data_IF_906384163152
#
_entry.id   IF_906384163152
#
_cell.length_a   1.000
_cell.length_b   1.000
_cell.length_c   1.000
_cell.angle_alpha   90.00
_cell.angle_beta   90.00
_cell.angle_gamma   90.00
#
_symmetry.space_group_name_H-M   'P 1'
#
loop_
_entity.id
_entity.type
_entity.pdbx_description
1 polymer ?
#
# COMPACT_ATOMS: atom_id res chain seq x y z
N UNK A 1 13.19 5.11 -1.92
CA UNK A 1 13.73 6.39 -2.69
C UNK A 1 12.83 7.36 -3.03
N UNK A 2 13.07 8.70 -4.16
CA UNK A 2 12.20 9.32 -4.51
C UNK A 2 11.13 8.99 -6.24
N UNK A 3 10.38 9.16 -6.17
CA UNK A 3 9.67 8.37 -7.51
C UNK A 3 10.89 9.49 -8.57
N UNK A 4 10.67 8.18 -9.67
CA UNK A 4 11.85 8.53 -10.81
C UNK A 4 13.21 8.28 -10.53
N UNK A 5 14.32 8.77 -9.27
CA UNK A 5 15.36 9.31 -8.85
C UNK A 5 15.86 7.56 -9.14
N UNK A 6 16.46 6.64 -10.33
CA UNK A 6 17.17 5.84 -10.45
C UNK A 6 18.80 5.93 -9.60
N UNK A 7 19.45 6.99 -9.44
CA UNK A 7 20.48 7.11 -8.72
C UNK A 7 20.22 6.48 -7.23
N UNK A 8 19.00 7.08 -6.96
CA UNK A 8 18.60 6.85 -5.38
C UNK A 8 18.90 5.44 -5.02
N UNK A 9 18.30 5.04 -5.86
CA UNK A 9 17.62 3.18 -5.72
C UNK A 9 19.24 2.18 -6.14
N UNK A 10 19.98 2.81 -6.94
CA UNK A 10 21.22 2.34 -7.12
C UNK A 10 22.27 2.20 -5.98
N UNK A 11 22.38 3.43 -5.63
CA UNK A 11 22.88 3.57 -4.10
C UNK A 11 22.05 2.66 -2.96
N UNK A 12 20.52 2.30 -2.63
CA UNK A 12 19.85 1.50 -2.37
C UNK A 12 20.27 0.06 -2.33
N UNK A 13 20.59 -0.28 -3.53
CA UNK A 13 20.86 -1.53 -3.91
C UNK A 13 22.70 -2.05 -3.19
N UNK A 14 23.13 -1.00 -4.05
CA UNK A 14 24.99 -1.40 -3.33
C UNK A 14 24.50 -1.50 -1.70
N UNK A 15 23.68 -1.24 -0.97
CA UNK A 15 23.83 -1.13 0.43
C UNK A 15 23.38 -2.30 0.84
N UNK A 16 23.00 -3.03 -0.06
CA UNK A 16 22.43 -4.43 0.19
C UNK A 16 21.29 -4.56 1.08
N UNK A 17 19.93 -3.73 0.98
CA UNK A 17 18.93 -3.29 1.44
C UNK A 17 17.84 -4.63 1.09
N UNK A 18 16.95 -5.13 1.83
CA UNK A 18 15.89 -6.39 1.42
C UNK A 18 14.92 -5.65 0.34
N UNK A 19 14.27 -4.49 0.45
CA UNK A 19 13.30 -4.05 -0.71
C UNK A 19 13.29 -2.50 -0.90
N UNK A 20 13.30 -1.95 -1.88
CA UNK A 20 13.30 -0.26 -2.24
C UNK A 20 11.59 0.10 -2.20
N UNK A 21 11.41 0.97 -1.46
CA UNK A 21 10.01 1.42 -1.72
C UNK A 21 10.17 2.90 -2.89
N UNK A 22 10.12 3.07 -3.95
CA UNK A 22 9.11 4.13 -4.40
C UNK A 22 8.39 4.94 -4.06
N UNK A 23 8.44 5.64 -2.98
CA UNK A 23 7.92 6.50 -2.75
C UNK A 23 7.42 8.03 -2.86
N UNK A 24 6.04 7.91 -2.83
CA UNK A 24 4.82 8.90 -3.00
C UNK A 24 4.95 9.87 -2.02
N UNK A 25 5.67 9.28 -0.51
CA UNK A 25 5.76 9.59 0.61
C UNK A 25 6.79 11.35 0.59
N UNK A 26 7.57 10.83 -0.01
CA UNK A 26 9.06 11.65 -0.72
C UNK A 26 8.91 12.88 -1.66
N UNK A 27 9.24 14.03 -1.72
CA UNK A 27 9.06 14.87 -3.05
C UNK A 27 9.69 14.37 -4.09
N UNK A 28 8.67 14.08 -5.29
CA UNK A 28 9.20 13.38 -6.64
C UNK A 28 10.41 13.98 -6.94
N UNK A 29 11.40 13.07 -7.66
CA UNK A 29 12.14 13.27 -8.28
C UNK A 29 11.79 13.62 -9.62
N UNK A 30 11.42 12.81 -10.58
CA UNK A 30 10.51 12.96 -11.81
C UNK A 30 8.70 12.85 -11.71
N UNK A 31 8.41 13.71 -12.67
CA UNK A 31 6.91 13.89 -12.36
C UNK A 31 6.46 12.93 -13.58
N UNK A 32 6.93 12.21 -14.28
CA UNK A 32 6.47 11.69 -15.78
C UNK A 32 7.16 10.45 -15.40
N UNK A 33 8.19 9.98 -15.27
CA UNK A 33 8.86 8.56 -15.40
C UNK A 33 8.84 7.95 -14.10
N UNK A 34 8.53 7.00 -13.59
CA UNK A 34 8.67 5.98 -12.42
C UNK A 34 10.42 5.35 -12.89
N UNK A 35 10.75 4.59 -11.67
CA UNK A 35 12.22 4.23 -11.61
C UNK A 35 12.03 2.79 -13.27
N UNK A 36 12.59 2.13 -13.80
CA UNK A 36 13.08 1.04 -14.26
C UNK A 36 13.04 0.02 -13.61
N UNK A 37 12.26 -0.95 -13.19
CA UNK A 37 12.64 -1.88 -11.68
C UNK A 37 12.81 -3.33 -12.41
N UNK A 38 13.05 -3.50 -13.70
CA UNK A 38 13.67 -4.55 -14.19
C UNK A 38 15.46 -3.91 -14.06
N UNK A 39 15.44 -3.33 -13.85
CA UNK A 39 17.20 -3.24 -14.32
C UNK A 39 18.20 -3.36 -12.61
N UNK A 40 16.93 -4.03 -11.78
CA UNK A 40 17.56 -4.01 -10.64
C UNK A 40 17.63 -5.30 -9.90
N UNK A 41 18.28 -6.23 -9.04
CA UNK A 41 18.09 -7.39 -8.70
C UNK A 41 17.26 -7.32 -7.34
N UNK A 42 17.05 -6.46 -6.42
CA UNK A 42 16.82 -5.70 -4.86
C UNK A 42 15.09 -5.59 -6.09
N UNK A 43 14.30 -6.37 -5.06
CA UNK A 43 12.42 -5.91 -5.22
C UNK A 43 12.51 -4.77 -4.98
N UNK A 44 11.01 -4.67 -5.44
CA UNK A 44 10.69 -2.82 -4.76
C UNK A 44 9.13 -3.12 -4.54
N UNK A 45 8.82 -1.82 -3.69
CA UNK A 45 7.51 -1.39 -3.51
C UNK A 45 7.17 -0.56 -4.02
N UNK A 46 5.54 -0.39 -4.31
CA UNK A 46 5.12 0.76 -4.62
C UNK A 46 3.51 1.00 -4.31
N UNK A 47 3.74 2.31 -3.55
CA UNK A 47 1.99 2.45 -3.46
C UNK A 47 1.13 2.84 -4.87
N UNK A 48 0.07 2.16 -4.36
CA UNK A 48 -1.38 2.47 -5.56
C UNK A 48 -2.85 2.90 -4.69
N UNK A 49 -3.73 3.69 -5.50
CA UNK A 49 -4.93 3.80 -5.23
C UNK A 49 -6.08 2.69 -5.87
N UNK A 50 -5.58 2.41 -6.78
CA UNK A 50 -6.95 1.90 -7.50
C UNK A 50 -6.02 0.62 -7.89
N UNK A 51 -7.09 0.00 -9.07
CA UNK A 51 -6.21 -1.46 -10.08
C UNK A 51 -5.42 -1.13 -11.30
N UNK A 52 -5.68 0.08 -11.80
CA UNK A 52 -4.53 0.26 -12.89
C UNK A 52 -3.67 1.20 -12.19
N UNK A 53 -3.04 1.43 -11.53
CA UNK A 53 -1.98 2.55 -10.93
C UNK A 53 -1.38 1.34 -10.59
N UNK A 54 -2.02 -0.10 -9.52
CA UNK A 54 -1.03 -1.17 -9.34
C UNK A 54 -0.63 -1.85 -10.59
N UNK A 55 -1.60 -1.66 -11.38
CA UNK A 55 -0.86 -2.77 -12.69
C UNK A 55 -0.08 -2.16 -13.66
N UNK A 56 -0.07 -0.82 -13.56
CA UNK A 56 1.39 -0.21 -14.52
C UNK A 56 2.99 -0.09 -13.48
N UNK A 57 2.51 -0.13 -11.77
CA UNK A 57 3.85 -0.32 -10.85
C UNK A 57 4.31 -1.92 -11.39
N UNK A 58 3.23 -2.89 -11.74
CA UNK A 58 3.91 -3.98 -11.49
C UNK A 58 4.40 -4.53 -12.89
N UNK A 59 3.68 -3.26 -13.88
CA UNK A 59 4.35 -3.65 -15.59
C UNK A 59 5.80 -2.86 -15.32
N UNK A 60 6.04 -2.08 -14.93
CA UNK A 60 7.52 -1.48 -14.54
C UNK A 60 8.38 -2.62 -13.46
N UNK A 61 7.84 -3.32 -12.98
CA UNK A 61 8.46 -4.28 -11.97
C UNK A 61 8.67 -4.08 -10.31
N UNK A 62 7.30 -3.23 -10.04
CA UNK A 62 6.88 -3.42 -9.07
C UNK A 62 7.07 -5.46 -8.56
N UNK A 63 7.23 -5.72 -7.73
CA UNK A 63 7.23 -7.05 -7.25
C UNK A 63 6.57 -6.78 -5.88
N UNK A 64 5.87 -5.78 -4.96
CA UNK A 64 5.08 -5.96 -3.68
C UNK A 64 3.72 -4.22 -4.14
N UNK A 65 2.83 -4.22 -4.13
CA UNK A 65 2.02 -2.81 -3.64
C UNK A 65 1.73 -2.65 -2.36
N UNK A 66 1.70 -1.85 -2.27
CA UNK A 66 0.74 -0.93 -0.59
C UNK A 66 -0.37 -0.02 -1.40
N UNK A 67 -1.35 0.32 -0.36
CA UNK A 67 -2.02 1.23 -0.59
C UNK A 67 -1.24 2.74 -0.38
N UNK A 68 -1.81 4.03 -0.80
CA UNK A 68 -1.03 5.27 -0.68
C UNK A 68 -1.52 5.10 0.64
N UNK A 69 -2.66 5.75 1.06
CA UNK A 69 -3.11 5.99 1.68
C UNK A 69 -3.03 7.34 2.60
N UNK A 70 -2.94 8.03 3.38
CA UNK A 70 -2.48 9.40 3.77
C UNK A 70 -1.08 9.19 5.35
N UNK A 71 0.24 9.10 4.57
CA UNK A 71 1.37 8.98 5.74
C UNK A 71 1.41 10.16 6.81
N UNK A 72 1.36 9.66 8.07
CA UNK A 72 1.99 10.57 9.12
C UNK A 72 0.26 11.17 9.96
N UNK A 73 -0.78 10.86 9.29
CA UNK A 73 -1.93 11.63 9.95
C UNK A 73 -2.58 10.73 10.73
N UNK A 74 -2.23 9.23 11.13
CA UNK A 74 -2.85 8.30 11.97
C UNK A 74 -3.92 8.50 11.99
N UNK A 75 -4.83 8.46 10.45
CA UNK A 75 -5.98 8.48 9.87
C UNK A 75 -6.04 7.31 9.08
N UNK A 76 -6.66 6.29 9.11
CA UNK A 76 -6.72 5.45 8.22
C UNK A 76 -7.73 5.14 6.91
N UNK A 77 -8.32 6.20 6.51
CA UNK A 77 -9.61 6.36 5.99
C UNK A 77 -9.63 6.66 4.58
N UNK A 78 -8.28 6.70 4.45
CA UNK A 78 -7.37 7.28 2.55
C UNK A 78 -6.96 5.16 2.19
N UNK A 79 -6.70 4.58 3.31
CA UNK A 79 -5.76 3.15 2.77
C UNK A 79 -7.25 2.37 2.67
N UNK A 80 -8.36 2.42 3.79
CA UNK A 80 -9.72 2.07 3.42
C UNK A 80 -10.37 1.89 2.29
N UNK A 81 -10.20 3.59 1.81
CA UNK A 81 -10.65 3.98 0.29
C UNK A 81 -10.15 3.15 -1.03
N UNK A 82 -8.47 3.55 -0.45
CA UNK A 82 -8.51 2.65 -1.81
C UNK A 82 -8.26 1.00 -1.58
N UNK A 83 -7.93 0.31 -0.60
CA UNK A 83 -8.02 -0.90 -0.50
C UNK A 83 -9.39 -1.29 -0.43
N UNK A 84 -10.43 -0.73 -0.55
CA UNK A 84 -11.97 -1.12 -1.33
C UNK A 84 -12.39 -0.87 -2.50
N UNK A 85 -11.55 -0.03 -3.18
CA UNK A 85 -11.62 0.79 -4.42
C UNK A 85 -10.72 -0.51 -5.42
N UNK A 86 -9.38 -0.83 -4.85
CA UNK A 86 -8.55 -2.12 -5.51
C UNK A 86 -9.78 -3.41 -5.55
N UNK A 87 -10.25 -3.35 -4.68
CA UNK A 87 -11.43 -5.04 -4.38
C UNK A 87 -12.03 -4.78 -5.18
N UNK A 88 -12.85 -3.74 -5.51
CA UNK A 88 -14.26 -3.04 -6.42
C UNK A 88 -13.99 -3.88 -7.72
N UNK A 89 -12.28 -2.96 -8.29
CA UNK A 89 -12.29 -2.86 -9.53
C UNK A 89 -11.45 -4.62 -9.61
N UNK A 90 -11.12 -5.45 -9.22
CA UNK A 90 -10.76 -6.34 -9.16
C UNK A 90 -11.98 -7.77 -9.09
N UNK A 91 -13.08 -7.26 -8.58
CA UNK A 91 -14.35 -7.73 -8.75
C UNK A 91 -14.95 -7.58 -10.37
N UNK A 92 -14.66 -6.39 -10.52
CA UNK A 92 -15.59 -5.90 -11.75
C UNK A 92 -14.46 -6.62 -12.68
N UNK A 93 -13.37 -6.84 -12.86
CA UNK A 93 -12.25 -7.32 -14.08
C UNK A 93 -13.08 -8.98 -13.96
N UNK A 94 -13.36 -9.44 -12.85
CA UNK A 94 -13.42 -11.04 -12.91
C UNK A 94 -14.74 -11.35 -13.01
N UNK A 95 -15.87 -9.80 -13.63
CA UNK A 95 -17.11 -10.09 -13.55
C UNK A 95 -17.08 -9.96 -15.46
N UNK A 96 -15.99 -9.53 -16.12
CA UNK A 96 -16.08 -9.17 -17.47
C UNK A 96 -16.03 -10.90 -18.25
N UNK A 97 -16.48 -10.83 -19.40
CA UNK A 97 -16.23 -11.51 -20.61
C UNK A 97 -14.56 -11.57 -21.03
N UNK A 98 -14.08 -12.44 -21.79
CA UNK A 98 -12.73 -12.29 -22.53
C UNK A 98 -12.63 -11.35 -23.15
N UNK A 99 -13.72 -11.05 -24.14
CA UNK A 99 -13.98 -10.10 -25.11
C UNK A 99 -13.86 -8.85 -24.75
N UNK A 100 -13.82 -8.69 -23.71
CA UNK A 100 -14.26 -7.28 -22.78
C UNK A 100 -13.08 -6.67 -22.38
N UNK A 101 -11.86 -7.61 -21.96
CA UNK A 101 -10.56 -7.84 -21.25
C UNK A 101 -9.79 -6.38 -21.93
N UNK A 102 -9.31 -6.72 -23.79
CA UNK A 102 -8.82 -5.38 -24.43
C UNK A 102 -9.52 -3.91 -24.46
N UNK A 103 -10.71 -4.20 -23.54
CA UNK A 103 -11.17 -2.60 -23.84
C UNK A 103 -10.72 -2.07 -22.33
N UNK A 104 -10.73 -2.38 -21.12
CA UNK A 104 -10.57 -2.86 -19.61
C UNK A 104 -9.19 -2.35 -19.75
N UNK A 105 -8.27 -3.94 -20.35
CA UNK A 105 -6.82 -2.99 -20.38
C UNK A 105 -6.56 -1.51 -20.74
N UNK A 106 -7.37 -1.64 -22.12
CA UNK A 106 -6.89 0.37 -22.72
C UNK A 106 -7.61 1.34 -21.56
N UNK A 107 -8.62 0.98 -21.10
CA UNK A 107 -9.43 2.02 -20.00
C UNK A 107 -8.35 2.26 -18.95
N UNK A 108 -7.58 1.13 -18.32
CA UNK A 108 -6.82 1.04 -17.20
C UNK A 108 -5.30 1.28 -17.70
N UNK A 109 -5.02 1.65 -18.96
CA UNK A 109 -3.82 1.90 -19.67
C UNK A 109 -2.71 0.72 -19.10
N UNK A 110 -2.92 -0.30 -19.52
CA UNK A 110 -2.41 -1.39 -18.77
C UNK A 110 -1.88 -2.65 -19.78
N UNK A 111 -0.90 -3.76 -19.49
CA UNK A 111 -0.82 -4.35 -20.46
C UNK A 111 -2.00 -5.44 -20.54
N UNK A 112 -2.36 -5.91 -21.41
CA UNK A 112 -3.82 -6.85 -21.31
C UNK A 112 -3.53 -8.56 -20.62
N UNK A 113 -2.48 -8.66 -20.41
CA UNK A 113 -1.81 -9.79 -19.92
C UNK A 113 -2.03 -9.70 -18.16
N UNK A 114 -1.96 -8.29 -17.86
CA UNK A 114 -2.18 -8.14 -16.74
C UNK A 114 -3.54 -8.53 -15.53
N UNK A 115 -4.45 -7.56 -16.90
CA UNK A 115 -5.74 -7.37 -16.61
C UNK A 115 -6.61 -9.05 -16.18
N UNK A 116 -5.69 -9.96 -17.86
CA UNK A 116 -6.28 -11.60 -17.72
C UNK A 116 -5.55 -12.20 -16.47
N UNK A 117 -4.08 -11.90 -15.98
CA UNK A 117 -4.08 -12.36 -14.77
C UNK A 117 -5.28 -12.46 -13.62
N UNK A 118 -5.34 -10.87 -13.42
CA UNK A 118 -6.69 -10.64 -12.75
C UNK A 118 -8.42 -11.24 -12.47
N UNK A 119 -8.25 -10.95 -14.03
CA UNK A 119 -9.96 -12.11 -14.11
C UNK A 119 -9.52 -13.14 -14.19
N UNK A 120 -8.33 -14.15 -14.08
CA UNK A 120 -8.55 -15.50 -14.12
C UNK A 120 -8.74 -16.16 -12.49
N UNK A 121 -7.63 -15.46 -12.10
CA UNK A 121 -7.01 -15.43 -10.30
C UNK A 121 -7.65 -14.68 -9.27
N UNK A 122 -8.22 -13.54 -9.52
CA UNK A 122 -9.20 -12.62 -8.59
C UNK A 122 -8.79 -11.79 -7.43
N UNK A 123 -7.24 -11.78 -7.96
CA UNK A 123 -6.00 -10.78 -7.24
C UNK A 123 -5.01 -10.38 -8.20
N UNK A 124 -4.30 -9.95 -7.29
CA UNK A 124 -2.98 -9.36 -8.18
C UNK A 124 -1.98 -10.33 -8.17
N UNK A 125 -1.18 -10.34 -9.21
CA UNK A 125 -0.55 -11.23 -9.62
C UNK A 125 1.31 -11.28 -7.78
N UNK A 126 1.00 -9.86 -7.39
CA UNK A 126 1.93 -9.56 -6.64
C UNK A 126 1.24 -9.37 -5.10
N UNK A 127 1.80 -9.12 -3.76
CA UNK A 127 1.01 -8.72 -2.50
C UNK A 127 1.10 -7.73 -2.26
N UNK A 128 -0.49 -7.38 -2.23
CA UNK A 128 -0.86 -6.04 -1.44
C UNK A 128 -1.14 -5.93 -0.06
N UNK A 129 -0.24 -5.06 0.18
CA UNK A 129 -0.17 -4.38 1.69
C UNK A 129 -1.18 -2.84 1.81
N UNK A 130 -1.35 -2.96 3.33
CA UNK A 130 -1.79 -1.88 3.50
C UNK A 130 -1.04 -0.66 4.49
N UNK A 131 -0.95 0.96 4.00
CA UNK A 131 -0.28 1.51 4.32
C UNK A 131 -0.95 3.39 4.43
N UNK A 132 -0.62 4.07 5.36
CA UNK A 132 -0.55 4.61 5.51
C UNK A 132 -2.05 5.38 6.51
N UNK A 133 -1.77 5.88 7.66
CA UNK A 133 -3.08 6.37 8.77
C UNK A 133 -3.19 5.17 9.64
N UNK A 134 -2.66 3.74 9.71
CA UNK A 134 -2.38 3.15 10.49
C UNK A 134 -2.12 2.96 11.94
N UNK A 135 -2.62 3.18 12.80
CA UNK A 135 -2.34 4.02 14.27
C UNK A 135 -2.14 2.98 15.61
N UNK A 136 -3.42 1.81 15.43
CA UNK A 136 -4.10 0.79 16.77
C UNK A 136 -4.22 -0.34 15.86
N UNK A 137 -4.48 -1.36 17.03
CA UNK A 137 -4.44 -2.75 16.23
C UNK A 137 -5.59 -2.87 15.92
N UNK A 138 -6.90 -2.08 16.14
CA UNK A 138 -8.12 -2.28 15.10
C UNK A 138 -8.13 -1.60 13.94
N UNK A 139 -7.13 -0.74 13.50
CA UNK A 139 -6.67 -0.74 12.39
C UNK A 139 -6.13 -1.61 11.68
N UNK A 140 -5.17 -2.28 12.26
CA UNK A 140 -4.34 -3.51 11.26
C UNK A 140 -5.39 -4.56 11.13
N UNK A 141 -6.42 -4.67 12.33
CA UNK A 141 -7.00 -5.75 11.93
C UNK A 141 -8.19 -5.08 10.65
N UNK A 142 -8.89 -4.02 10.66
CA UNK A 142 -9.58 -3.73 9.49
C UNK A 142 -8.51 -3.85 8.22
N UNK A 143 -8.29 -3.39 8.33
CA UNK A 143 -6.88 -3.60 6.44
C UNK A 143 -7.08 -5.26 6.27
N UNK A 144 -6.56 -5.91 7.43
CA UNK A 144 -6.21 -7.44 7.31
C UNK A 144 -8.27 -7.97 6.79
N UNK A 145 -9.06 -7.52 7.01
CA UNK A 145 -10.51 -7.94 7.25
C UNK A 145 -10.55 -7.40 5.85
N UNK A 146 -10.20 -6.50 4.97
CA UNK A 146 -10.89 -5.95 4.05
C UNK A 146 -9.57 -6.42 2.87
N UNK A 147 -9.04 -7.58 3.10
CA UNK A 147 -8.26 -8.17 2.51
C UNK A 147 -6.76 -8.10 2.12
N UNK A 148 -6.25 -7.18 2.45
CA UNK A 148 -4.43 -6.58 2.89
C UNK A 148 -3.64 -7.81 3.15
N UNK A 149 -2.77 -8.04 2.78
CA UNK A 149 -1.96 -9.43 2.81
C UNK A 149 -0.97 -8.91 3.85
N UNK A 150 -1.13 -7.72 4.56
CA UNK A 150 -0.17 -7.03 5.62
C UNK A 150 -0.13 -5.66 5.86
N UNK A 151 0.66 -5.04 6.71
CA UNK A 151 0.62 -3.79 7.23
C UNK A 151 2.22 -2.96 7.08
N UNK A 152 2.27 -1.55 7.24
CA UNK A 152 3.26 -0.86 6.56
C UNK A 152 3.04 -0.07 7.61
N UNK A 153 3.33 0.57 8.96
CA UNK A 153 3.03 1.53 9.74
C UNK A 153 4.32 2.25 10.63
N UNK A 154 4.29 3.36 10.31
CA UNK A 154 5.17 3.99 10.72
C UNK A 154 4.83 5.13 11.64
N UNK A 155 4.52 6.49 11.60
CA UNK A 155 4.07 7.14 12.92
C UNK A 155 3.06 6.66 13.66
N UNK A 156 2.08 6.00 13.56
CA UNK A 156 1.44 5.21 14.63
C UNK A 156 2.04 4.58 15.54
N UNK A 157 3.13 3.94 14.77
CA UNK A 157 3.82 3.41 16.37
C UNK A 157 4.93 4.52 16.59
N UNK A 158 5.90 5.17 16.17
CA UNK A 158 6.57 5.54 16.79
C UNK A 158 6.56 7.21 17.19
N UNK A 159 5.48 7.91 17.01
CA UNK A 159 4.61 8.69 17.51
C UNK A 159 3.88 8.68 19.11
N UNK A 160 3.71 7.28 19.26
CA UNK A 160 2.68 7.16 20.12
C UNK A 160 3.45 6.94 21.75
N UNK A 161 3.23 6.95 22.65
CA UNK A 161 3.67 7.26 24.30
C UNK A 161 4.24 5.61 24.51
N UNK A 162 3.84 4.49 23.89
CA UNK A 162 5.31 3.17 24.37
C UNK A 162 4.96 2.63 22.66
N UNK A 163 6.25 3.06 21.64
CA UNK A 163 6.03 2.70 20.44
C UNK A 163 6.45 1.00 20.60
N UNK A 164 7.11 0.50 21.71
CA UNK A 164 7.52 -0.74 21.00
C UNK A 164 6.30 -1.78 21.98
N UNK A 165 5.51 -1.49 22.74
CA UNK A 165 4.44 -2.31 22.89
C UNK A 165 3.46 -2.24 21.89
N UNK A 166 3.17 -1.07 21.12
CA UNK A 166 2.16 -0.58 20.53
C UNK A 166 3.25 -1.16 19.25
N UNK A 167 4.01 -1.33 18.65
CA UNK A 167 4.34 -2.29 17.52
C UNK A 167 3.62 -3.81 17.64
N UNK A 168 4.48 -4.29 18.56
CA UNK A 168 4.26 -5.71 19.01
C UNK A 168 2.63 -6.01 19.20
N UNK A 169 1.62 -5.04 19.75
CA UNK A 169 0.04 -4.74 20.05
C UNK A 169 -0.35 -5.76 18.25
N UNK A 170 0.04 -4.43 17.14
CA UNK A 170 -0.41 -4.08 16.24
C UNK A 170 0.51 -6.04 15.32
N UNK A 171 1.55 -6.33 15.47
CA UNK A 171 2.11 -7.64 14.91
C UNK A 171 0.69 -8.04 15.24
N UNK A 172 0.89 -8.39 16.59
CA UNK A 172 -0.27 -9.61 17.14
C UNK A 172 -1.85 -9.56 16.09
N UNK A 173 -1.77 -8.36 16.44
CA UNK A 173 -3.15 -8.02 15.58
C UNK A 173 -3.36 -8.26 14.13
N UNK A 174 -2.66 -7.77 13.56
CA UNK A 174 -2.07 -8.52 11.92
C UNK A 174 -2.36 -10.23 12.01
N UNK A 175 -1.65 -10.75 12.48
CA UNK A 175 -1.56 -11.96 12.68
C UNK A 175 -2.84 -13.29 12.71
N UNK A 176 -3.68 -11.99 13.97
CA UNK A 176 -4.57 -12.64 14.77
C UNK A 176 -6.03 -11.95 14.37
N UNK A 177 -6.55 -11.28 13.28
CA UNK A 177 -7.26 -10.32 13.13
C UNK A 177 -8.50 -10.53 13.26
N UNK A 178 -8.98 -11.72 13.32
CA UNK A 178 -10.40 -12.37 13.10
C UNK A 178 -10.75 -12.71 14.79
N UNK A 179 -9.56 -12.60 15.80
CA UNK A 179 -9.91 -12.95 17.19
C UNK A 179 -10.29 -11.77 17.73
N UNK A 180 -11.42 -11.40 18.02
CA UNK A 180 -11.84 -9.96 18.68
C UNK A 180 -11.70 -10.01 20.24
N UNK A 181 -11.53 -11.19 20.68
CA UNK A 181 -11.35 -11.66 21.85
C UNK A 181 -9.67 -11.00 22.37
N UNK A 182 -9.03 -11.21 21.70
CA UNK A 182 -8.00 -11.55 21.61
C UNK A 182 -6.97 -9.57 20.90
N UNK A 183 -8.17 -9.33 20.08
CA UNK A 183 -7.83 -7.54 19.58
C UNK A 183 -8.20 -6.56 21.09
N UNK A 184 -9.37 -7.32 21.56
CA UNK A 184 -9.50 -6.56 23.13
C UNK A 184 -8.22 -6.19 23.84
N UNK A 185 -8.14 -7.43 24.10
CA UNK A 185 -6.94 -7.50 25.03
C UNK A 185 -5.71 -6.58 24.60
N UNK A 186 -5.05 -6.86 23.39
CA UNK A 186 -4.32 -5.96 22.51
C UNK A 186 -4.21 -4.34 22.27
N UNK A 187 -5.45 -4.11 22.79
CA UNK A 187 -6.23 -2.92 22.64
C UNK A 187 -5.82 -1.69 24.32
N UNK A 188 -5.94 -2.52 25.07
CA UNK A 188 -5.41 -2.52 26.11
C UNK A 188 -3.97 -1.63 26.82
N UNK A 189 -3.86 -1.09 27.44
CA UNK A 189 -3.07 0.13 28.22
C UNK A 189 -1.67 0.40 26.96
N UNK A 190 -1.97 0.51 26.11
CA UNK A 190 -0.86 0.73 24.97
C UNK A 190 -0.25 2.06 24.97
N UNK A 191 -0.92 3.14 26.06
CA UNK A 191 -0.59 4.31 26.35
C UNK A 191 -1.19 5.26 25.18
N UNK A 192 -0.89 6.57 25.01
CA UNK A 192 -1.20 7.37 24.06
C UNK A 192 -1.31 6.49 23.08
N UNK A 193 -1.94 7.30 21.77
CA UNK A 193 -2.26 7.22 20.76
C UNK A 193 -1.42 8.11 20.07
N UNK A 194 -0.98 8.22 18.52
CA UNK A 194 -0.54 9.54 18.12
C UNK A 194 -1.60 10.37 17.46
N UNK A 195 -1.40 11.54 17.83
CA UNK A 195 -2.73 12.61 17.41
C UNK A 195 -2.90 12.32 15.92
N UNK A 196 -4.34 12.44 15.60
CA UNK A 196 -4.68 12.38 14.60
C UNK A 196 -4.49 13.29 14.27
N UNK A 197 -4.21 13.53 12.38
CA UNK A 197 -4.41 14.85 11.86
C UNK A 197 -5.97 14.45 10.88
N UNK A 198 -6.49 14.97 10.51
CA UNK A 198 -8.07 15.41 10.01
C UNK A 198 -7.96 15.51 8.25
N UNK A 199 -8.03 14.45 7.58
CA UNK A 199 -7.92 15.22 6.00
C UNK A 199 -8.32 16.49 5.45
N UNK A 200 -8.97 17.01 6.00
CA UNK A 200 -9.23 18.29 5.55
C UNK A 200 -8.40 19.32 6.50
N UNK A 201 -7.43 19.20 7.02
CA UNK A 201 -6.29 19.69 7.72
C UNK A 201 -4.70 19.89 6.49
N UNK A 202 -4.69 18.55 5.45
CA UNK A 202 -3.41 18.21 5.22
C UNK A 202 -3.42 18.97 4.07
N UNK A 203 -2.23 20.17 4.40
CA UNK A 203 -2.00 20.85 2.90
C UNK A 203 -1.71 20.08 1.77
N UNK A 204 -0.77 19.39 1.92
CA UNK A 204 -0.29 17.99 0.52
C UNK A 204 -0.40 17.39 0.69
N UNK A 205 -1.80 16.31 -0.38
CA UNK A 205 -2.04 15.33 -0.47
C UNK A 205 -1.06 14.44 -1.17
N UNK A 206 -0.17 13.59 0.26
CA UNK A 206 1.19 13.05 -0.96
C UNK A 206 0.00 11.59 -2.06
N UNK A 207 -1.11 11.25 -1.57
CA UNK A 207 -1.48 9.96 -2.47
C UNK A 207 -1.54 10.30 -4.00
N UNK A 208 -1.96 11.70 -3.86
CA UNK A 208 -1.82 12.07 -5.55
C UNK A 208 -0.57 12.14 -6.46
N UNK A 209 0.76 12.05 -5.49
CA UNK A 209 1.88 11.69 -6.09
C UNK A 209 2.41 10.71 -7.21
N UNK A 210 3.03 10.64 -8.53
CA UNK A 210 3.31 9.56 -9.27
C UNK A 210 2.00 8.96 -9.88
N UNK A 211 1.14 9.74 -10.38
CA UNK A 211 -0.23 8.82 -11.19
C UNK A 211 0.80 8.56 -12.32
#
# INVERSE_FOLDING_TARGET
CRIGHFVEAQILEAIEIDYIDESEVLSPADDTYHIDKTKFSVPFVCGARDLGEALRRIAEGATMIRTKGEPGTGDVIQAVRHMRKMNNQIRHVVSLREDELFEEAKQLAVPVELVKYVHDNGKLPVVNFAAGGVATPADAALMMELGAEGVFVGSGIFKSGDPAKRAAAIVQATANWQDADLLARLSENLGEAMVGINEDEIETIMAARGE
#
